data_IF_097385709459
#
_entry.id   IF_097385709459
#
_cell.length_a   1.000
_cell.length_b   1.000
_cell.length_c   1.000
_cell.angle_alpha   90.00
_cell.angle_beta   90.00
_cell.angle_gamma   90.00
#
_symmetry.space_group_name_H-M   'P 1'
#
loop_
_entity.id
_entity.type
_entity.pdbx_description
1 polymer ?
#
# COMPACT_ATOMS: atom_id res chain seq x y z
N UNK A 1 -77.42 -71.70 -49.79
CA UNK A 1 -77.98 -72.97 -50.95
C UNK A 1 -78.02 -74.03 -50.42
N UNK A 2 -79.56 -74.73 -49.66
CA UNK A 2 -79.92 -75.72 -49.97
C UNK A 2 -81.43 -75.94 -49.74
N UNK A 3 -81.90 -76.78 -50.60
CA UNK A 3 -83.30 -76.87 -50.93
C UNK A 3 -84.63 -76.95 -49.94
N UNK A 4 -85.62 -76.20 -50.09
CA UNK A 4 -86.33 -76.30 -48.62
C UNK A 4 -86.87 -78.28 -49.28
N UNK A 5 -87.25 -78.94 -48.52
CA UNK A 5 -87.75 -80.06 -48.21
C UNK A 5 -89.01 -79.65 -47.44
N UNK A 6 -89.86 -79.93 -49.09
CA UNK A 6 -91.58 -79.94 -48.59
C UNK A 6 -91.49 -81.00 -47.85
N UNK A 7 -92.51 -80.72 -46.60
CA UNK A 7 -92.89 -81.75 -45.86
C UNK A 7 -94.06 -82.74 -46.89
N UNK A 8 -93.99 -83.63 -46.48
CA UNK A 8 -95.22 -85.11 -47.24
C UNK A 8 -96.64 -85.05 -46.40
N UNK A 9 -97.53 -84.51 -46.69
CA UNK A 9 -99.05 -84.63 -46.32
C UNK A 9 -98.99 -85.09 -45.27
N UNK A 10 -98.91 -86.28 -44.81
CA UNK A 10 -98.68 -87.20 -43.34
C UNK A 10 -98.23 -86.21 -42.06
N UNK A 11 -96.44 -85.64 -42.97
CA UNK A 11 -96.08 -84.89 -41.53
C UNK A 11 -96.70 -83.63 -41.33
N UNK A 12 -97.50 -82.86 -42.35
CA UNK A 12 -97.96 -81.79 -42.04
C UNK A 12 -99.13 -81.88 -41.06
N UNK A 13 -99.71 -82.60 -40.80
CA UNK A 13 -100.93 -82.78 -39.82
C UNK A 13 -100.57 -83.46 -38.56
N UNK A 14 -99.39 -84.09 -38.67
CA UNK A 14 -98.35 -84.65 -37.44
C UNK A 14 -98.01 -83.07 -36.44
N UNK A 15 -97.55 -82.37 -37.53
CA UNK A 15 -96.67 -81.34 -36.71
C UNK A 15 -97.52 -80.15 -36.91
N UNK A 16 -98.32 -80.11 -37.53
CA UNK A 16 -99.40 -79.40 -36.64
C UNK A 16 -100.54 -79.73 -35.50
N UNK A 17 -100.73 -80.45 -35.88
CA UNK A 17 -101.12 -81.40 -34.52
C UNK A 17 -99.80 -81.22 -33.03
N UNK A 18 -98.70 -81.64 -33.02
CA UNK A 18 -97.71 -81.13 -32.24
C UNK A 18 -97.39 -79.37 -31.61
N UNK A 19 -97.91 -78.64 -32.84
CA UNK A 19 -97.82 -77.21 -32.77
C UNK A 19 -99.05 -76.74 -32.30
N UNK A 20 -100.20 -77.64 -32.02
CA UNK A 20 -101.62 -77.18 -31.49
C UNK A 20 -100.84 -77.51 -29.86
N UNK A 21 -100.92 -78.69 -29.93
CA UNK A 21 -100.60 -79.26 -28.51
C UNK A 21 -99.62 -78.15 -27.56
N UNK A 22 -98.46 -77.74 -28.67
CA UNK A 22 -97.31 -76.70 -28.17
C UNK A 22 -98.25 -75.42 -27.74
N UNK A 23 -98.92 -74.65 -28.68
CA UNK A 23 -99.61 -73.93 -28.26
C UNK A 23 -100.82 -73.42 -27.19
N UNK A 24 -101.19 -74.73 -27.28
CA UNK A 24 -101.92 -75.63 -25.93
C UNK A 24 -101.60 -75.33 -24.73
N UNK A 25 -99.93 -75.89 -24.57
CA UNK A 25 -99.17 -75.89 -23.08
C UNK A 25 -98.59 -75.06 -23.10
N UNK A 26 -98.45 -73.78 -24.16
CA UNK A 26 -98.31 -72.30 -23.87
C UNK A 26 -98.94 -71.62 -23.40
N UNK A 27 -100.17 -71.56 -23.57
CA UNK A 27 -101.19 -70.79 -22.79
C UNK A 27 -101.72 -71.68 -21.87
N UNK A 28 -101.60 -73.21 -21.62
CA UNK A 28 -101.59 -73.26 -20.03
C UNK A 28 -100.61 -72.37 -19.33
N UNK A 29 -99.18 -72.84 -19.33
CA UNK A 29 -97.96 -72.50 -18.74
C UNK A 29 -98.19 -70.68 -18.59
N UNK A 30 -98.96 -69.84 -19.62
CA UNK A 30 -99.65 -68.35 -19.66
C UNK A 30 -100.86 -68.08 -18.76
N UNK A 31 -101.53 -69.19 -18.86
CA UNK A 31 -102.62 -68.96 -17.41
C UNK A 31 -101.49 -69.45 -15.87
N UNK A 32 -100.94 -70.45 -15.68
CA UNK A 32 -100.14 -70.55 -14.41
C UNK A 32 -99.10 -69.23 -14.30
N UNK A 33 -98.89 -68.99 -15.10
CA UNK A 33 -97.97 -67.19 -14.54
C UNK A 33 -98.81 -66.10 -14.37
N UNK A 34 -99.56 -66.08 -14.79
CA UNK A 34 -100.80 -64.96 -14.84
C UNK A 34 -101.94 -64.97 -13.27
N UNK A 35 -101.68 -66.67 -12.53
CA UNK A 35 -102.62 -66.65 -11.16
C UNK A 35 -101.62 -66.57 -10.33
N UNK A 36 -100.19 -66.68 -10.56
CA UNK A 36 -99.21 -66.24 -9.41
C UNK A 36 -98.87 -65.19 -9.29
N UNK A 37 -99.18 -63.84 -9.84
CA UNK A 37 -99.23 -62.42 -9.57
C UNK A 37 -100.51 -62.20 -8.87
N UNK A 38 -101.72 -62.70 -9.04
CA UNK A 38 -102.68 -62.53 -8.11
C UNK A 38 -102.23 -62.33 -6.54
N UNK A 39 -101.56 -63.02 -6.05
CA UNK A 39 -102.23 -63.93 -4.44
C UNK A 39 -100.99 -63.03 -3.83
N UNK A 40 -99.78 -61.56 -3.98
CA UNK A 40 -99.02 -61.03 -3.65
C UNK A 40 -99.12 -59.70 -3.57
N UNK A 41 -100.08 -59.17 -3.98
CA UNK A 41 -100.27 -57.64 -4.12
C UNK A 41 -100.76 -56.82 -2.80
N UNK A 42 -101.15 -57.26 -1.89
CA UNK A 42 -101.46 -56.66 -0.33
C UNK A 42 -100.67 -56.86 0.74
N UNK A 43 -99.35 -56.22 0.04
CA UNK A 43 -98.97 -54.73 1.30
C UNK A 43 -97.89 -54.33 0.95
N UNK A 44 -97.65 -52.98 1.00
CA UNK A 44 -96.23 -52.03 1.34
C UNK A 44 -96.11 -51.16 0.13
N UNK A 45 -96.82 -49.93 -0.11
CA UNK A 45 -96.72 -48.78 -0.28
C UNK A 45 -96.16 -48.13 0.48
N UNK A 46 -95.21 -47.67 1.09
CA UNK A 46 -94.97 -46.49 2.39
C UNK A 46 -93.32 -45.64 1.55
N UNK A 47 -93.56 -45.21 0.78
CA UNK A 47 -92.28 -44.27 1.09
C UNK A 47 -92.22 -43.29 1.96
N UNK A 48 -90.91 -43.02 2.35
CA UNK A 48 -90.56 -41.81 3.28
C UNK A 48 -89.15 -41.39 2.83
N UNK A 49 -89.40 -39.92 2.89
CA UNK A 49 -88.14 -39.11 2.34
C UNK A 49 -87.29 -39.01 3.83
N UNK A 50 -85.67 -39.18 2.87
CA UNK A 50 -84.70 -38.83 3.89
C UNK A 50 -83.49 -38.29 3.16
N UNK A 51 -83.20 -36.71 3.19
CA UNK A 51 -82.00 -35.88 3.32
C UNK A 51 -80.59 -36.31 3.30
N UNK A 52 -79.69 -35.82 2.18
CA UNK A 52 -78.76 -36.22 1.91
C UNK A 52 -77.50 -35.19 3.02
N UNK A 53 -76.86 -35.82 3.61
CA UNK A 53 -75.26 -35.68 4.29
C UNK A 53 -74.31 -37.03 3.89
N UNK A 54 -73.07 -36.01 4.33
CA UNK A 54 -72.35 -36.63 3.18
C UNK A 54 -71.18 -37.76 3.94
N UNK A 55 -72.22 -38.66 4.46
CA UNK A 55 -71.47 -39.65 4.65
C UNK A 55 -71.99 -40.80 4.37
N UNK A 56 -72.97 -40.67 3.20
CA UNK A 56 -73.70 -41.33 2.13
C UNK A 56 -72.28 -42.82 1.10
N UNK A 57 -71.88 -42.32 1.50
CA UNK A 57 -70.86 -43.51 0.19
C UNK A 57 -69.81 -44.91 1.17
N UNK A 58 -70.28 -44.70 1.99
CA UNK A 58 -69.94 -46.11 2.85
C UNK A 58 -70.96 -46.82 2.99
N UNK A 59 -72.14 -46.31 3.35
CA UNK A 59 -73.39 -47.17 3.49
C UNK A 59 -74.17 -48.15 2.62
N UNK A 60 -73.23 -47.58 1.22
CA UNK A 60 -73.78 -48.14 -0.01
C UNK A 60 -73.68 -49.57 -0.60
N UNK A 61 -71.77 -49.77 0.54
CA UNK A 61 -71.53 -51.38 0.16
C UNK A 61 -72.11 -52.67 1.19
N UNK A 62 -72.48 -52.10 1.97
CA UNK A 62 -72.68 -53.51 2.45
C UNK A 62 -74.58 -53.58 3.19
N UNK A 63 -75.38 -52.72 3.09
CA UNK A 63 -77.09 -53.03 2.83
C UNK A 63 -77.75 -53.06 1.55
N UNK A 64 -77.95 -53.85 0.99
CA UNK A 64 -78.74 -53.68 -0.31
C UNK A 64 -78.95 -55.21 -1.17
N UNK A 65 -78.98 -56.06 -0.61
CA UNK A 65 -78.96 -57.32 -1.00
C UNK A 65 -80.73 -58.01 -1.21
N UNK A 66 -81.42 -57.47 -0.04
CA UNK A 66 -82.81 -58.08 -0.32
C UNK A 66 -83.52 -56.81 -1.61
N UNK A 67 -83.13 -55.56 -1.43
CA UNK A 67 -84.55 -54.86 -2.45
C UNK A 67 -84.25 -55.21 -3.90
N UNK A 68 -83.02 -55.32 -4.28
CA UNK A 68 -82.26 -55.61 -5.40
C UNK A 68 -82.20 -56.52 -6.17
N UNK A 69 -82.85 -57.74 -5.28
CA UNK A 69 -82.71 -59.11 -5.67
C UNK A 69 -84.38 -59.37 -5.98
N UNK A 70 -85.31 -58.71 -5.37
CA UNK A 70 -86.73 -58.39 -5.64
C UNK A 70 -86.82 -57.94 -6.72
N UNK A 71 -86.41 -57.03 -6.87
CA UNK A 71 -86.44 -56.16 -8.03
C UNK A 71 -86.25 -56.41 -9.37
N UNK A 72 -84.95 -57.57 -9.35
CA UNK A 72 -84.09 -58.44 -10.64
C UNK A 72 -85.44 -59.45 -10.91
N UNK A 73 -85.58 -59.75 -9.87
CA UNK A 73 -86.91 -61.10 -9.85
C UNK A 73 -88.39 -60.91 -10.67
N UNK A 74 -88.62 -59.59 -10.40
CA UNK A 74 -89.92 -58.92 -11.00
C UNK A 74 -89.30 -58.90 -12.43
N UNK A 75 -88.23 -58.18 -12.91
CA UNK A 75 -88.04 -57.70 -13.90
C UNK A 75 -87.45 -59.40 -15.22
N UNK A 76 -87.38 -60.44 -14.22
CA UNK A 76 -86.93 -61.31 -14.63
C UNK A 76 -88.03 -62.17 -15.25
N UNK A 77 -89.20 -61.85 -14.34
CA UNK A 77 -91.07 -62.65 -14.73
C UNK A 77 -91.41 -61.95 -16.27
N UNK A 78 -91.64 -60.88 -16.16
CA UNK A 78 -91.72 -59.55 -16.69
C UNK A 78 -90.99 -59.98 -18.24
N UNK A 79 -89.55 -59.89 -18.66
CA UNK A 79 -88.79 -60.68 -19.15
C UNK A 79 -89.56 -62.32 -19.86
N UNK A 80 -89.61 -63.18 -18.78
CA UNK A 80 -90.66 -64.35 -19.63
C UNK A 80 -91.78 -64.26 -19.59
N UNK A 81 -92.50 -63.60 -19.29
CA UNK A 81 -93.94 -62.95 -19.38
C UNK A 81 -94.06 -62.64 -21.37
N UNK A 82 -93.37 -61.82 -21.30
CA UNK A 82 -93.04 -60.78 -23.09
C UNK A 82 -92.45 -62.44 -23.85
N UNK A 83 -91.13 -63.33 -23.63
CA UNK A 83 -90.47 -63.89 -24.22
C UNK A 83 -91.82 -64.82 -24.29
N UNK A 84 -92.22 -65.48 -23.19
CA UNK A 84 -93.43 -66.02 -23.42
C UNK A 84 -94.52 -65.60 -24.65
N UNK A 85 -94.78 -64.59 -24.86
CA UNK A 85 -95.85 -63.94 -25.60
C UNK A 85 -95.45 -63.70 -27.08
N UNK A 86 -94.17 -63.52 -27.49
CA UNK A 86 -93.37 -63.67 -28.43
C UNK A 86 -93.36 -64.62 -28.89
N UNK A 87 -93.00 -66.52 -28.65
CA UNK A 87 -92.96 -67.51 -28.85
C UNK A 87 -94.12 -68.12 -29.13
N UNK A 88 -95.44 -67.35 -28.16
CA UNK A 88 -96.70 -68.19 -28.88
C UNK A 88 -97.17 -67.12 -30.44
N UNK A 89 -96.20 -66.24 -30.34
CA UNK A 89 -96.82 -65.36 -31.73
C UNK A 89 -95.83 -66.12 -32.90
N UNK A 90 -94.71 -66.62 -32.66
CA UNK A 90 -94.60 -67.23 -33.74
C UNK A 90 -94.12 -68.49 -33.47
N UNK A 91 -94.78 -69.41 -32.54
CA UNK A 91 -95.29 -70.41 -33.01
C UNK A 91 -97.10 -70.87 -33.51
N UNK A 92 -97.85 -69.79 -33.51
CA UNK A 92 -99.24 -69.33 -34.36
C UNK A 92 -99.03 -68.99 -35.43
N UNK A 93 -97.98 -68.33 -36.23
CA UNK A 93 -97.39 -67.70 -37.47
C UNK A 93 -96.76 -69.01 -37.94
N UNK A 94 -95.83 -69.70 -37.26
CA UNK A 94 -95.57 -71.06 -37.86
C UNK A 94 -96.13 -72.13 -38.40
N UNK A 95 -97.16 -72.57 -37.43
CA UNK A 95 -98.92 -73.06 -37.61
C UNK A 95 -99.34 -72.51 -38.96
N UNK A 96 -99.53 -71.51 -38.92
CA UNK A 96 -99.90 -70.59 -40.26
C UNK A 96 -99.39 -71.36 -41.20
N UNK A 97 -98.22 -71.07 -41.73
CA UNK A 97 -97.14 -71.40 -42.40
C UNK A 97 -97.12 -72.96 -42.88
N UNK A 98 -97.15 -73.68 -41.67
CA UNK A 98 -96.96 -75.26 -42.27
C UNK A 98 -98.30 -75.31 -42.79
N UNK A 99 -99.51 -74.90 -42.57
CA UNK A 99 -100.84 -75.29 -43.05
C UNK A 99 -100.60 -74.72 -44.57
N UNK A 100 -100.54 -73.58 -44.68
CA UNK A 100 -100.77 -72.92 -45.90
C UNK A 100 -99.32 -73.30 -47.56
N UNK A 101 -98.35 -73.07 -46.70
CA UNK A 101 -97.28 -73.70 -47.42
C UNK A 101 -96.12 -74.58 -47.19
N UNK A 102 -96.10 -74.96 -45.80
CA UNK A 102 -94.98 -76.78 -45.81
C UNK A 102 -94.23 -76.33 -45.60
N UNK A 103 -93.88 -75.02 -45.12
CA UNK A 103 -91.91 -74.31 -45.08
C UNK A 103 -91.76 -73.52 -43.57
N UNK A 104 -91.13 -73.12 -43.41
CA UNK A 104 -90.31 -73.20 -41.75
C UNK A 104 -89.50 -71.33 -42.20
N UNK A 105 -89.84 -70.89 -42.63
CA UNK A 105 -89.51 -69.16 -43.39
C UNK A 105 -90.09 -68.45 -42.06
N UNK A 106 -90.93 -68.38 -41.77
CA UNK A 106 -90.93 -67.42 -40.38
C UNK A 106 -90.33 -68.02 -39.07
N UNK A 107 -89.70 -68.97 -38.82
CA UNK A 107 -88.48 -69.68 -38.22
C UNK A 107 -87.75 -69.15 -38.31
N UNK A 108 -87.08 -69.34 -39.39
CA UNK A 108 -85.44 -68.52 -40.41
C UNK A 108 -85.18 -67.84 -40.31
N UNK A 109 -86.57 -66.99 -40.79
CA UNK A 109 -86.11 -65.17 -40.48
C UNK A 109 -85.95 -64.93 -39.26
N UNK A 110 -86.97 -65.39 -38.48
CA UNK A 110 -86.61 -65.05 -37.13
C UNK A 110 -85.54 -65.31 -36.46
N UNK A 111 -84.65 -66.40 -36.78
CA UNK A 111 -83.56 -67.38 -36.24
C UNK A 111 -82.27 -66.01 -36.69
N UNK A 112 -82.68 -65.45 -37.94
CA UNK A 112 -81.66 -64.94 -38.52
C UNK A 112 -81.89 -63.40 -37.92
N UNK A 113 -83.07 -62.93 -37.42
CA UNK A 113 -82.66 -61.50 -36.81
C UNK A 113 -82.23 -61.80 -35.63
N UNK A 114 -82.83 -62.93 -34.54
CA UNK A 114 -81.51 -63.20 -33.13
C UNK A 114 -80.15 -63.47 -33.80
N UNK A 115 -79.73 -63.98 -34.54
CA UNK A 115 -78.25 -64.41 -34.61
C UNK A 115 -78.04 -62.47 -35.06
N UNK A 116 -78.57 -61.99 -35.85
CA UNK A 116 -77.95 -60.68 -36.48
C UNK A 116 -77.92 -59.70 -34.87
N UNK A 117 -78.68 -59.72 -34.24
CA UNK A 117 -78.90 -59.47 -32.86
C UNK A 117 -77.92 -59.37 -31.96
N UNK A 118 -77.98 -60.79 -31.69
CA UNK A 118 -76.67 -61.45 -30.99
C UNK A 118 -75.43 -60.84 -31.62
N UNK A 119 -75.19 -61.16 -32.87
CA UNK A 119 -74.06 -60.66 -33.36
C UNK A 119 -73.55 -58.83 -32.93
N UNK A 120 -74.53 -57.95 -32.94
CA UNK A 120 -74.24 -56.93 -32.65
C UNK A 120 -74.25 -56.68 -31.27
N UNK A 121 -74.87 -57.48 -29.87
CA UNK A 121 -74.13 -57.39 -28.59
C UNK A 121 -73.18 -58.30 -28.32
N UNK A 122 -73.11 -59.16 -29.51
CA UNK A 122 -71.03 -59.33 -29.27
C UNK A 122 -70.41 -58.53 -29.46
N UNK A 123 -69.98 -57.63 -30.76
CA UNK A 123 -69.71 -56.10 -30.92
C UNK A 123 -69.82 -55.23 -30.06
N UNK A 124 -70.62 -55.27 -29.54
CA UNK A 124 -70.70 -53.92 -28.08
C UNK A 124 -69.99 -54.55 -27.33
N UNK A 125 -69.98 -55.99 -26.59
CA UNK A 125 -69.28 -56.41 -25.51
C UNK A 125 -67.73 -56.32 -26.01
N UNK A 126 -67.34 -56.62 -26.62
CA UNK A 126 -65.94 -56.61 -26.91
C UNK A 126 -65.37 -55.40 -27.23
N UNK A 127 -66.03 -54.13 -27.54
CA UNK A 127 -66.11 -52.73 -27.20
C UNK A 127 -65.57 -52.34 -26.32
N UNK A 128 -67.07 -52.81 -25.48
CA UNK A 128 -66.99 -52.32 -24.16
C UNK A 128 -65.95 -52.92 -23.29
N UNK A 129 -65.05 -54.33 -23.40
CA UNK A 129 -63.96 -54.75 -22.84
C UNK A 129 -62.83 -54.03 -23.05
N UNK A 130 -62.71 -53.89 -24.61
CA UNK A 130 -61.43 -52.66 -25.42
C UNK A 130 -61.42 -51.58 -24.49
N UNK A 131 -62.49 -51.05 -24.47
CA UNK A 131 -62.92 -49.94 -23.73
C UNK A 131 -62.38 -49.97 -21.92
N UNK A 132 -62.51 -50.90 -21.51
CA UNK A 132 -62.55 -51.33 -20.19
C UNK A 132 -61.10 -51.68 -19.37
N UNK A 133 -60.47 -52.28 -20.67
CA UNK A 133 -58.98 -52.11 -20.58
C UNK A 133 -58.08 -51.09 -21.11
N UNK A 134 -58.54 -50.31 -21.76
CA UNK A 134 -57.55 -48.78 -22.14
C UNK A 134 -57.89 -48.29 -21.06
N UNK A 135 -59.61 -47.86 -20.48
CA UNK A 135 -59.34 -47.32 -19.29
C UNK A 135 -58.87 -47.60 -17.85
N UNK A 136 -58.81 -48.83 -17.73
CA UNK A 136 -57.47 -50.06 -16.70
C UNK A 136 -56.18 -48.97 -16.97
N UNK A 137 -55.63 -49.21 -18.23
CA UNK A 137 -54.57 -49.00 -18.04
C UNK A 137 -54.66 -47.24 -18.06
N UNK A 138 -55.06 -46.49 -19.05
CA UNK A 138 -54.92 -44.98 -18.38
C UNK A 138 -55.34 -44.60 -16.49
N UNK A 139 -56.04 -45.57 -15.67
CA UNK A 139 -56.08 -45.28 -14.44
C UNK A 139 -54.52 -45.95 -14.06
N UNK A 140 -53.92 -47.04 -14.27
CA UNK A 140 -52.71 -47.02 -13.51
C UNK A 140 -51.14 -46.49 -14.13
N UNK A 141 -51.58 -45.46 -15.35
CA UNK A 141 -50.67 -44.71 -15.61
C UNK A 141 -50.55 -43.69 -15.02
N UNK A 142 -52.40 -43.00 -14.90
CA UNK A 142 -51.77 -41.80 -13.88
C UNK A 142 -51.64 -42.47 -12.58
N UNK A 143 -51.86 -43.87 -11.73
CA UNK A 143 -51.35 -44.01 -10.92
C UNK A 143 -50.03 -44.07 -10.67
N UNK A 144 -49.28 -44.66 -11.63
CA UNK A 144 -47.67 -44.49 -11.54
C UNK A 144 -47.03 -43.13 -12.02
N UNK A 145 -47.96 -42.25 -12.43
CA UNK A 145 -47.30 -41.02 -12.92
C UNK A 145 -47.50 -40.28 -11.20
N UNK A 146 -48.46 -40.72 -10.87
CA UNK A 146 -48.78 -40.01 -9.27
C UNK A 146 -47.85 -40.21 -8.17
N UNK A 147 -47.77 -41.77 -8.01
CA UNK A 147 -46.18 -42.10 -7.31
C UNK A 147 -44.70 -41.64 -8.02
N UNK A 148 -44.59 -41.35 -9.57
CA UNK A 148 -43.61 -40.86 -9.61
C UNK A 148 -42.92 -39.71 -9.53
N UNK A 149 -44.25 -38.71 -9.53
CA UNK A 149 -44.09 -37.42 -8.73
C UNK A 149 -44.07 -36.87 -7.73
N UNK A 150 -44.64 -37.93 -6.67
CA UNK A 150 -44.25 -37.76 -5.12
C UNK A 150 -42.66 -38.48 -4.95
N UNK A 151 -42.02 -39.50 -5.72
CA UNK A 151 -41.18 -39.52 -5.34
C UNK A 151 -40.05 -38.11 -6.07
N UNK A 152 -39.76 -37.89 -6.81
CA UNK A 152 -39.17 -36.82 -7.44
C UNK A 152 -39.63 -35.32 -6.70
N UNK A 153 -40.99 -34.94 -5.85
CA UNK A 153 -41.07 -33.95 -4.94
C UNK A 153 -40.47 -34.70 -3.50
N UNK A 154 -40.52 -35.76 -3.47
CA UNK A 154 -39.60 -35.73 -2.14
C UNK A 154 -38.26 -35.45 -2.67
N UNK A 155 -37.16 -35.73 -3.69
CA UNK A 155 -36.12 -35.69 -4.08
C UNK A 155 -35.36 -34.15 -4.32
N UNK A 156 -36.63 -33.59 -4.65
CA UNK A 156 -36.67 -31.91 -4.73
C UNK A 156 -36.31 -31.42 -3.41
N UNK A 157 -37.24 -31.95 -2.07
CA UNK A 157 -37.53 -31.37 -1.19
C UNK A 157 -36.43 -31.67 -0.41
N UNK A 158 -35.94 -32.77 -0.57
CA UNK A 158 -34.39 -33.26 0.26
C UNK A 158 -33.31 -32.55 -0.69
N UNK A 159 -33.58 -32.11 -1.45
CA UNK A 159 -32.10 -31.73 -2.32
C UNK A 159 -32.13 -29.78 -1.79
N UNK A 160 -33.58 -29.40 -1.63
CA UNK A 160 -33.79 -28.38 -1.10
C UNK A 160 -33.50 -28.04 0.24
N UNK A 161 -33.19 -29.37 1.05
CA UNK A 161 -33.19 -28.74 2.31
C UNK A 161 -31.72 -28.86 2.54
N UNK A 162 -30.73 -29.66 1.77
CA UNK A 162 -29.86 -29.77 1.84
C UNK A 162 -28.99 -28.74 1.08
N UNK A 163 -28.98 -27.92 0.41
CA UNK A 163 -29.11 -26.71 -0.43
C UNK A 163 -29.03 -25.32 0.45
N UNK A 164 -30.53 -25.64 1.46
CA UNK A 164 -30.20 -24.23 2.41
C UNK A 164 -29.27 -24.24 3.85
N UNK A 165 -29.52 -25.86 4.36
CA UNK A 165 -28.35 -26.19 5.31
C UNK A 165 -26.75 -25.79 5.11
N UNK A 166 -26.49 -26.08 3.68
CA UNK A 166 -25.02 -25.47 3.25
C UNK A 166 -24.96 -24.11 2.99
N UNK A 167 -25.98 -23.11 2.60
CA UNK A 167 -26.06 -21.75 2.79
C UNK A 167 -26.33 -21.30 4.33
N UNK A 168 -27.25 -21.64 4.84
CA UNK A 168 -27.08 -21.31 6.38
C UNK A 168 -25.70 -21.80 7.23
N UNK A 169 -24.76 -22.89 6.97
CA UNK A 169 -22.95 -23.02 6.85
C UNK A 169 -22.23 -22.23 6.55
N UNK A 170 -22.59 -22.32 5.31
CA UNK A 170 -21.45 -20.98 4.92
C UNK A 170 -21.61 -19.63 5.33
N UNK A 171 -23.08 -19.08 5.67
CA UNK A 171 -23.44 -17.81 6.42
C UNK A 171 -22.60 -17.77 7.63
N UNK A 172 -22.46 -18.92 8.57
CA UNK A 172 -21.79 -18.80 9.96
C UNK A 172 -20.22 -18.77 9.59
N UNK A 173 -19.81 -19.87 8.80
CA UNK A 173 -18.52 -19.64 7.98
C UNK A 173 -17.66 -17.94 7.91
N UNK A 174 -18.47 -17.86 6.90
CA UNK A 174 -18.46 -16.57 6.50
C UNK A 174 -18.50 -15.02 7.63
N UNK A 175 -19.67 -15.37 8.39
CA UNK A 175 -19.94 -14.39 9.21
C UNK A 175 -18.24 -14.46 10.77
N UNK A 176 -17.93 -16.39 10.78
CA UNK A 176 -16.63 -16.18 11.94
C UNK A 176 -15.57 -15.45 11.42
N UNK A 177 -15.42 -15.53 9.99
CA UNK A 177 -14.61 -15.23 9.35
C UNK A 177 -13.89 -13.97 9.46
N UNK A 178 -15.50 -13.12 8.74
CA UNK A 178 -15.58 -11.50 9.31
C UNK A 178 -14.99 -11.12 10.89
N UNK A 179 -15.61 -11.70 11.91
CA UNK A 179 -15.41 -11.34 13.00
C UNK A 179 -13.53 -11.28 13.39
N UNK A 180 -13.32 -12.50 12.84
CA UNK A 180 -11.92 -12.94 12.90
C UNK A 180 -10.94 -11.98 12.36
N UNK A 181 -11.16 -11.65 11.26
CA UNK A 181 -10.59 -10.09 10.73
C UNK A 181 -10.58 -9.02 11.09
N UNK A 182 -11.71 -9.00 11.56
CA UNK A 182 -11.93 -7.18 12.06
C UNK A 182 -10.71 -7.38 13.22
N UNK A 183 -10.92 -8.15 14.31
CA UNK A 183 -10.60 -8.26 15.42
C UNK A 183 -8.93 -8.29 14.72
N UNK A 184 -8.52 -9.27 14.36
CA UNK A 184 -6.63 -9.40 13.95
C UNK A 184 -6.84 -8.19 13.26
N UNK A 185 -6.99 -7.40 12.27
CA UNK A 185 -6.66 -6.26 11.77
C UNK A 185 -6.63 -4.94 13.13
N UNK A 186 -7.83 -5.00 14.41
CA UNK A 186 -7.74 -3.94 14.91
C UNK A 186 -6.23 -4.25 15.93
N UNK A 187 -6.29 -5.38 16.02
CA UNK A 187 -4.87 -5.79 17.14
C UNK A 187 -3.84 -5.62 16.22
N UNK A 188 -3.84 -5.75 15.27
CA UNK A 188 -2.79 -5.38 14.08
C UNK A 188 -2.34 -4.13 14.15
N UNK A 189 -3.28 -3.33 14.25
CA UNK A 189 -2.79 -1.61 13.82
C UNK A 189 -3.03 -0.89 15.92
N UNK A 190 -3.22 -1.99 16.72
CA UNK A 190 -2.88 -1.32 17.68
C UNK A 190 -1.61 -1.70 18.52
N UNK A 191 -1.01 -2.62 17.72
CA UNK A 191 0.18 -3.24 17.55
C UNK A 191 1.31 -2.12 16.94
N UNK A 192 1.09 -1.89 15.74
CA UNK A 192 1.80 -0.55 14.90
C UNK A 192 1.85 0.75 15.99
N UNK A 193 0.25 1.07 16.05
CA UNK A 193 0.58 2.24 16.93
C UNK A 193 1.41 2.17 18.11
N UNK A 194 1.01 1.18 18.91
CA UNK A 194 1.98 1.00 20.38
C UNK A 194 3.97 0.82 19.64
N UNK A 195 4.11 0.03 18.80
CA UNK A 195 5.86 0.12 17.95
C UNK A 195 5.75 1.80 18.02
N UNK A 196 5.33 2.13 17.05
CA UNK A 196 5.78 3.50 16.83
C UNK A 196 5.75 5.11 17.74
N UNK A 197 5.10 4.54 18.85
CA UNK A 197 4.79 5.81 20.58
C UNK A 197 6.50 4.97 21.26
N UNK A 198 6.63 3.47 20.89
CA UNK A 198 8.05 3.10 21.78
C UNK A 198 8.80 3.75 20.67
N UNK A 199 9.00 3.71 19.51
CA UNK A 199 9.83 4.51 18.82
C UNK A 199 9.85 5.39 19.37
N UNK A 200 9.40 6.66 18.98
CA UNK A 200 8.97 7.81 19.22
C UNK A 200 9.57 8.43 20.86
N UNK A 201 9.42 7.27 21.65
CA UNK A 201 9.49 8.07 23.04
C UNK A 201 10.91 7.69 23.26
N UNK A 202 11.49 6.58 22.81
CA UNK A 202 13.24 6.36 22.37
C UNK A 202 14.04 7.25 21.31
N UNK A 203 13.11 8.31 20.34
CA UNK A 203 13.89 9.03 19.86
C UNK A 203 13.91 10.14 20.72
N UNK A 204 12.91 10.46 21.30
CA UNK A 204 12.28 11.48 22.59
C UNK A 204 13.66 11.40 23.84
N UNK A 205 13.98 10.48 24.29
CA UNK A 205 14.56 10.25 25.42
C UNK A 205 16.12 10.24 24.54
N UNK A 206 16.92 9.65 23.55
CA UNK A 206 17.73 10.30 22.81
C UNK A 206 17.81 11.81 22.77
N UNK A 207 17.19 12.37 21.95
CA UNK A 207 17.08 13.67 21.87
C UNK A 207 17.00 14.31 22.86
N UNK A 208 16.83 13.71 23.88
CA UNK A 208 16.88 14.94 25.16
C UNK A 208 18.44 14.38 25.85
N UNK A 209 18.54 13.15 25.99
CA UNK A 209 20.12 13.09 26.39
C UNK A 209 21.15 14.09 25.45
N UNK A 210 21.02 14.32 24.43
CA UNK A 210 21.70 14.93 23.27
C UNK A 210 21.89 16.33 23.74
N UNK A 211 20.66 16.92 23.66
CA UNK A 211 20.55 18.47 24.18
C UNK A 211 20.45 18.40 26.31
N UNK A 212 21.07 17.67 26.57
CA UNK A 212 21.85 18.02 28.07
C UNK A 212 23.52 17.61 28.21
N UNK A 213 23.97 17.05 26.89
CA UNK A 213 24.93 17.10 26.32
C UNK A 213 25.96 18.12 26.00
N UNK A 214 24.53 18.73 24.94
CA UNK A 214 25.29 20.03 23.93
C UNK A 214 25.05 20.97 24.87
N UNK A 215 24.53 21.45 26.24
CA UNK A 215 24.32 22.41 27.01
C UNK A 215 25.90 22.41 27.75
N UNK A 216 25.63 20.90 28.44
CA UNK A 216 26.92 21.01 28.96
C UNK A 216 28.24 21.09 28.38
N UNK A 217 28.60 20.56 27.48
CA UNK A 217 30.14 21.20 26.24
C UNK A 217 30.31 22.86 26.01
N UNK A 218 28.53 22.92 25.93
CA UNK A 218 28.44 25.01 25.53
C UNK A 218 28.72 25.38 26.47
N UNK A 219 28.28 25.17 28.22
CA UNK A 219 28.45 25.56 29.22
C UNK A 219 30.50 25.50 29.22
N UNK A 220 30.62 24.47 29.00
CA UNK A 220 32.15 24.39 29.19
C UNK A 220 32.72 25.07 28.45
N UNK A 221 32.20 25.39 27.04
CA UNK A 221 32.89 26.16 26.03
C UNK A 221 33.02 27.46 26.34
N UNK A 222 31.90 27.99 27.03
CA UNK A 222 31.91 29.30 27.64
C UNK A 222 32.74 29.35 28.48
N UNK A 223 32.87 28.50 29.69
CA UNK A 223 33.64 29.11 30.78
C UNK A 223 35.26 28.66 30.36
N UNK A 224 35.61 27.75 29.29
CA UNK A 224 37.03 27.79 28.87
C UNK A 224 37.30 29.12 28.11
N UNK A 225 36.45 29.58 27.02
CA UNK A 225 36.67 31.08 26.39
C UNK A 225 36.80 31.87 27.13
N UNK A 226 35.82 32.30 28.17
CA UNK A 226 36.10 33.63 29.62
C UNK A 226 38.10 33.31 30.00
N UNK A 227 37.99 31.95 30.60
CA UNK A 227 39.49 32.00 30.82
C UNK A 227 40.38 32.24 30.08
N UNK A 228 39.84 31.85 28.70
CA UNK A 228 41.52 32.16 27.79
C UNK A 228 41.40 33.54 27.84
N UNK A 229 39.95 34.12 27.48
CA UNK A 229 40.27 35.42 26.91
C UNK A 229 40.61 36.66 28.08
N UNK A 230 40.42 35.89 29.60
CA UNK A 230 40.91 36.87 30.70
C UNK A 230 42.72 36.71 30.19
N UNK A 231 42.81 35.41 30.50
CA UNK A 231 44.27 34.70 30.09
C UNK A 231 45.27 35.65 28.89
N UNK A 232 45.04 35.52 28.08
CA UNK A 232 45.04 36.63 26.83
C UNK A 232 45.52 37.56 27.36
N UNK A 233 44.28 38.42 28.06
CA UNK A 233 44.44 40.02 28.24
C UNK A 233 45.17 40.44 29.14
N UNK A 234 45.32 39.39 30.01
CA UNK A 234 46.82 39.31 31.06
C UNK A 234 47.95 39.57 30.36
N UNK A 235 48.27 38.43 29.35
CA UNK A 235 49.43 38.31 29.11
C UNK A 235 49.58 39.59 28.09
N UNK A 236 49.00 39.91 27.00
CA UNK A 236 49.06 41.31 26.75
C UNK A 236 49.35 42.53 27.56
N UNK A 237 48.65 42.74 28.41
CA UNK A 237 48.83 43.56 29.76
C UNK A 237 50.50 43.84 30.02
N UNK A 238 50.86 42.27 30.31
CA UNK A 238 52.39 42.19 30.31
C UNK A 238 53.09 42.82 29.19
N UNK A 239 52.89 41.91 28.43
CA UNK A 239 53.85 42.28 27.15
C UNK A 239 53.86 44.00 27.06
N UNK A 240 52.71 44.50 26.90
CA UNK A 240 52.60 46.35 26.92
C UNK A 240 53.69 46.99 28.26
N UNK A 241 52.96 46.31 29.17
CA UNK A 241 54.36 46.67 30.30
C UNK A 241 56.01 46.77 30.16
N UNK A 242 56.21 45.31 29.71
CA UNK A 242 57.73 45.06 29.47
C UNK A 242 58.43 46.08 28.33
N UNK A 243 57.38 46.16 26.80
CA UNK A 243 57.55 47.01 25.84
C UNK A 243 58.17 48.62 26.29
N UNK A 244 56.87 49.29 27.18
CA UNK A 244 57.01 50.55 27.66
C UNK A 244 58.22 50.52 28.72
N UNK A 245 58.63 49.54 29.23
CA UNK A 245 60.31 49.25 29.86
C UNK A 245 61.09 49.89 29.31
N UNK A 246 60.90 48.62 28.48
CA UNK A 246 62.34 48.77 26.66
C UNK A 246 62.05 50.04 26.42
N UNK A 247 61.24 50.50 25.64
CA UNK A 247 61.44 52.00 25.23
C UNK A 247 62.01 53.07 25.93
N UNK A 248 61.45 52.53 27.33
CA UNK A 248 62.35 54.05 28.13
C UNK A 248 63.59 53.51 28.56
N UNK A 249 64.16 52.21 28.68
CA UNK A 249 65.68 51.97 29.15
C UNK A 249 66.12 52.24 28.12
N UNK A 250 65.92 52.29 26.48
CA UNK A 250 66.37 52.43 25.21
C UNK A 250 66.41 53.69 25.17
N UNK A 251 65.63 54.71 25.00
CA UNK A 251 65.51 56.06 25.30
C UNK A 251 66.71 56.33 26.46
N UNK A 252 66.65 55.83 27.51
CA UNK A 252 67.81 56.73 28.86
C UNK A 252 69.35 56.09 28.29
N UNK A 253 69.49 55.25 27.25
CA UNK A 253 70.81 54.59 26.61
C UNK A 253 71.03 55.60 25.34
N UNK A 254 69.80 55.81 24.75
CA UNK A 254 69.81 57.12 23.79
C UNK A 254 70.55 58.00 23.95
N UNK A 255 70.35 58.64 24.95
CA UNK A 255 70.08 59.92 25.83
C UNK A 255 71.79 59.68 26.20
N UNK A 256 72.34 58.92 27.04
CA UNK A 256 73.31 58.68 27.78
C UNK A 256 74.50 58.75 26.86
N UNK A 257 73.93 58.04 26.00
CA UNK A 257 75.23 58.06 24.22
C UNK A 257 75.29 59.38 23.89
N UNK A 258 74.36 60.09 23.74
CA UNK A 258 74.45 61.29 23.22
C UNK A 258 75.04 62.36 23.78
N UNK A 259 75.02 62.51 25.20
CA UNK A 259 75.09 62.80 26.67
C UNK A 259 77.19 62.55 26.23
N UNK A 260 77.60 61.60 26.36
CA UNK A 260 79.07 61.05 26.38
C UNK A 260 79.47 61.53 24.79
N UNK A 261 78.70 61.42 23.74
CA UNK A 261 78.96 61.61 22.24
C UNK A 261 79.60 63.42 22.17
N UNK A 262 78.76 63.96 23.23
CA UNK A 262 79.13 65.83 22.96
C UNK A 262 80.24 65.55 24.15
N UNK A 263 80.11 65.53 25.39
CA UNK A 263 81.48 65.54 25.93
C UNK A 263 82.84 64.90 25.10
N UNK A 264 82.85 64.28 24.11
CA UNK A 264 83.84 63.62 23.55
C UNK A 264 84.27 64.66 22.58
N UNK A 265 83.27 65.42 21.92
CA UNK A 265 83.28 66.43 20.97
C UNK A 265 83.46 67.87 21.66
N UNK A 266 83.41 68.00 22.83
CA UNK A 266 83.52 69.15 23.45
C UNK A 266 85.07 68.57 24.25
N UNK A 267 85.85 67.74 24.00
CA UNK A 267 87.07 67.55 24.72
C UNK A 267 87.92 67.19 23.65
N UNK A 268 87.55 66.96 22.56
CA UNK A 268 87.74 66.95 21.33
C UNK A 268 88.50 68.75 20.54
N UNK A 269 87.63 69.85 20.53
CA UNK A 269 87.53 70.87 20.57
C UNK A 269 88.60 71.17 21.33
N UNK A 270 88.43 70.97 22.93
CA UNK A 270 89.43 71.25 23.64
C UNK A 270 90.88 71.55 23.49
N UNK A 271 90.71 69.97 23.43
CA UNK A 271 92.70 69.33 22.26
C UNK A 271 93.11 70.04 21.29
N UNK A 272 91.55 70.44 20.45
CA UNK A 272 92.23 71.28 19.12
C UNK A 272 92.45 72.58 19.50
N UNK A 273 91.89 73.36 19.94
CA UNK A 273 92.45 74.70 20.77
C UNK A 273 93.84 74.79 21.53
N UNK A 274 93.93 73.76 22.81
CA UNK A 274 95.13 73.74 23.07
C UNK A 274 96.29 73.51 22.29
N UNK A 275 96.18 72.04 21.10
CA UNK A 275 97.22 72.03 20.07
C UNK A 275 97.84 72.80 19.28
N UNK A 276 96.51 74.21 18.84
CA UNK A 276 96.94 75.20 18.51
C UNK A 276 97.91 76.21 18.96
N UNK A 277 97.32 76.67 20.22
CA UNK A 277 98.23 77.12 21.35
C UNK A 277 99.38 76.90 21.24
N UNK A 278 99.91 75.47 21.37
CA UNK A 278 101.16 75.07 21.95
C UNK A 278 102.04 75.19 20.77
N UNK A 279 101.23 74.95 19.15
CA UNK A 279 101.66 75.21 18.00
C UNK A 279 102.27 76.74 17.67
N UNK A 280 101.24 77.87 18.17
CA UNK A 280 101.41 79.28 18.08
C UNK A 280 102.78 79.37 19.12
N UNK A 281 102.71 78.53 20.30
CA UNK A 281 103.99 79.16 21.40
C UNK A 281 105.33 78.52 21.14
N UNK A 282 105.08 77.63 20.35
CA UNK A 282 106.40 76.94 19.53
C UNK A 282 106.90 77.73 18.62
N UNK A 283 106.60 78.40 17.63
CA UNK A 283 106.51 78.83 16.53
C UNK A 283 107.11 80.75 17.00
N UNK A 284 106.65 80.63 18.31
CA UNK A 284 106.88 82.02 18.73
C UNK A 284 108.36 81.86 19.43
N UNK A 285 108.63 80.81 20.20
CA UNK A 285 110.01 80.24 20.87
C UNK A 285 110.96 79.90 19.58
N UNK A 286 110.83 79.54 18.46
CA UNK A 286 111.63 79.21 17.45
C UNK A 286 111.91 80.59 16.79
N UNK A 287 110.99 81.35 16.53
CA UNK A 287 111.62 82.56 15.93
C UNK A 287 111.90 83.43 17.15
N UNK A 288 111.83 83.41 18.26
CA UNK A 288 112.80 84.10 19.49
C UNK A 288 113.96 83.64 19.35
N UNK A 289 114.20 82.27 19.39
CA UNK A 289 115.73 81.73 19.39
C UNK A 289 116.39 82.12 17.53
N UNK A 290 115.56 81.73 17.01
CA UNK A 290 116.46 82.43 15.64
C UNK A 290 116.61 84.06 15.44
N UNK A 291 115.76 84.81 16.16
CA UNK A 291 116.24 86.12 16.36
C UNK A 291 117.67 86.39 17.37
N UNK A 292 117.60 85.77 18.70
CA UNK A 292 118.71 85.58 18.84
C UNK A 292 119.81 85.35 18.84
N UNK A 293 119.69 84.41 17.86
CA UNK A 293 121.11 83.73 17.25
C UNK A 293 121.21 84.27 16.10
N UNK A 294 120.66 85.72 15.11
CA UNK A 294 121.45 86.13 14.34
C UNK A 294 121.36 87.22 14.90
N UNK A 295 121.55 87.36 16.15
CA UNK A 295 121.46 89.11 16.97
C UNK A 295 123.24 88.46 17.65
N UNK A 296 123.44 87.81 17.65
CA UNK A 296 124.92 87.00 18.05
C UNK A 296 125.69 86.81 17.44
N UNK A 297 125.17 86.13 15.74
CA UNK A 297 126.14 86.55 14.70
C UNK A 297 126.54 87.17 14.61
N UNK A 298 125.27 88.79 14.08
CA UNK A 298 125.82 90.25 13.74
C UNK A 298 126.54 90.38 14.92
N UNK A 299 126.52 90.38 16.58
CA UNK A 299 127.72 91.08 17.18
C UNK A 299 128.81 90.10 16.98
N UNK A 300 129.01 89.13 16.79
CA UNK A 300 130.32 88.14 16.95
C UNK A 300 130.97 88.67 14.99
N UNK A 301 129.96 88.95 13.92
CA UNK A 301 130.23 89.77 12.87
C UNK A 301 131.12 91.07 13.14
N UNK A 302 130.46 92.20 13.84
CA UNK A 302 131.01 93.24 14.52
C UNK A 302 131.76 92.99 14.80
N UNK A 303 132.11 92.42 16.28
CA UNK A 303 133.26 92.34 16.92
C UNK A 303 134.64 91.72 16.19
N UNK A 304 134.51 91.37 14.92
CA UNK A 304 135.07 90.36 13.69
C UNK A 304 135.50 91.57 12.86
N UNK A 305 135.07 92.45 12.59
CA UNK A 305 134.91 94.00 11.78
C UNK A 305 135.62 94.68 12.74
N UNK A 306 135.41 94.81 14.05
CA UNK A 306 135.87 95.67 14.94
C UNK A 306 137.49 95.56 15.04
N UNK A 307 137.38 94.17 15.37
CA UNK A 307 139.10 93.57 15.73
C UNK A 307 139.90 93.58 14.70
N UNK A 308 139.52 93.43 13.15
CA UNK A 308 140.11 93.36 12.09
C UNK A 308 139.73 94.70 11.38
N UNK A 309 139.67 96.34 11.85
CA UNK A 309 139.64 97.03 11.51
C UNK A 309 141.04 97.87 12.48
N UNK A 310 140.80 97.64 13.93
CA UNK A 310 141.56 97.61 14.62
C UNK A 310 143.24 97.56 14.75
N UNK A 311 143.00 96.20 14.04
CA UNK A 311 144.13 95.83 13.54
C UNK A 311 145.04 96.63 12.22
N UNK A 312 143.81 96.74 11.07
CA UNK A 312 144.34 97.97 10.10
C UNK A 312 144.56 98.75 10.40
N UNK A 313 144.07 99.67 11.82
CA UNK A 313 144.36 100.82 12.10
C UNK A 313 145.95 100.78 12.87
N UNK A 314 146.31 99.61 13.73
CA UNK A 314 147.49 99.26 14.28
C UNK A 314 148.74 99.05 12.97
N UNK A 315 148.24 98.47 12.05
CA UNK A 315 149.23 98.34 11.00
C UNK A 315 149.46 99.64 10.26
N UNK A 316 148.55 100.28 9.76
CA UNK A 316 148.78 101.77 9.47
C UNK A 316 149.32 103.10 10.26
N UNK A 317 149.22 102.62 11.31
CA UNK A 317 149.75 103.65 12.67
C UNK A 317 151.38 102.86 12.88
N UNK A 318 151.64 102.35 12.55
CA UNK A 318 153.12 101.24 12.67
C UNK A 318 153.54 101.40 11.18
N UNK A 319 153.08 101.80 10.29
CA UNK A 319 153.34 102.51 8.81
C UNK A 319 153.68 103.43 8.63
N UNK A 320 152.88 104.61 9.67
CA UNK A 320 153.20 106.04 9.62
C UNK A 320 154.66 106.51 10.32
N UNK A 321 154.48 105.40 11.42
CA UNK A 321 156.07 105.64 12.61
C UNK A 321 156.88 105.21 11.36
N UNK A 322 157.35 103.79 10.96
CA UNK A 322 158.20 103.66 10.18
C UNK A 322 158.39 104.05 8.82
N UNK A 323 157.76 104.78 8.09
CA UNK A 323 157.50 105.42 7.00
C UNK A 323 158.03 107.03 7.43
N UNK A 324 157.97 107.21 8.53
CA UNK A 324 158.09 108.85 9.06
C UNK A 324 157.32 109.65 8.41
N UNK A 325 155.92 109.38 7.95
CA UNK A 325 154.55 110.04 7.27
C UNK A 325 153.90 110.83 8.45
N UNK A 326 153.73 111.94 8.41
CA UNK A 326 153.22 112.73 9.63
C UNK A 326 153.70 113.23 10.56
N UNK A 327 153.23 113.53 11.70
CA UNK A 327 153.90 114.44 12.97
C UNK A 327 154.90 113.74 13.66
N UNK A 328 155.21 112.52 13.43
CA UNK A 328 156.66 111.92 13.92
C UNK A 328 158.44 112.33 12.96
N UNK A 329 158.30 113.43 12.29
CA UNK A 329 159.61 114.01 11.18
C UNK A 329 159.98 114.81 12.62
N UNK A 330 161.45 114.89 13.11
CA UNK A 330 162.27 114.77 14.22
C UNK A 330 163.68 115.94 13.55
N UNK A 331 163.66 117.13 13.79
CA UNK A 331 164.39 118.29 13.48
C UNK A 331 165.71 118.29 14.76
N UNK A 332 166.56 118.61 13.98
CA UNK A 332 167.97 118.29 14.93
C UNK A 332 168.92 119.42 14.14
N UNK A 333 169.46 120.54 15.54
CA UNK A 333 170.10 121.41 15.13
C UNK A 333 171.40 121.80 14.64
N UNK A 334 171.99 122.73 13.75
CA UNK A 334 173.32 122.71 13.61
C UNK A 334 173.19 124.88 13.73
N UNK A 335 174.44 124.97 14.69
CA UNK A 335 175.10 126.26 14.38
C UNK A 335 176.64 125.64 13.96
N UNK A 336 176.98 126.87 12.92
CA UNK A 336 177.74 128.34 13.13
C UNK A 336 178.74 128.44 11.87
N UNK A 337 178.19 130.02 11.11
CA UNK A 337 179.83 131.26 11.16
C UNK A 337 179.43 131.11 9.57
N UNK A 338 180.17 132.32 9.30
CA UNK A 338 179.50 133.81 8.68
C UNK A 338 180.30 133.85 7.36
N UNK A 339 179.97 135.22 6.37
CA UNK A 339 180.26 136.17 7.05
C UNK A 339 179.79 137.40 5.48
N UNK A 340 178.69 138.56 6.17
CA UNK A 340 178.69 139.83 5.25
C UNK A 340 178.70 140.15 3.90
N UNK A 341 177.85 140.70 2.77
CA UNK A 341 176.64 142.10 3.51
C UNK A 341 176.12 142.87 2.30
N UNK A 342 174.78 143.67 2.54
CA UNK A 342 174.25 144.59 1.62
C UNK A 342 172.96 143.50 1.04
N UNK A 343 171.97 144.88 0.67
CA UNK A 343 171.47 145.91 1.58
C UNK A 343 170.40 145.91 2.59
#
# INVERSE_FOLDING_TARGET
MEAPAEFSPMLREAISEVLEECVDSLAVYQNILRQQSATRDDASNIFADVEISDTSILRMLTGGAAEMTDSQREAAREKLRQDSLYVCGIMQDLKREINERGTIEVLSKEIGRITSREEQEHLLIEENERMRTIVAELRKAIADGKVANEIEKERLTKRLTLTRNEKERLKLIKDAEMKYVRVWEAARREQHVLRHEQDINELKKTLSSHCVRERSENHVNDVLTRYLTRRIALVESRIGHWRRRYDRERQGYEEEIRRVQNEIEDAREYFGRLTAEYRNNQEFIDTYLTEQEALRRQKEHEDHVRRSAIKMQAWWRGVMVRRKLGPYRSEEKKKKKPVKTKK
#
